data_IF_098504696251
#
_entry.id   IF_098504696251
#
_cell.length_a   1.000
_cell.length_b   1.000
_cell.length_c   1.000
_cell.angle_alpha   90.00
_cell.angle_beta   90.00
_cell.angle_gamma   90.00
#
_symmetry.space_group_name_H-M   'P 1'
#
loop_
_entity.id
_entity.type
_entity.pdbx_description
1 polymer ?
#
# COMPACT_ATOMS: atom_id res chain seq x y z
N UNK A 1 4.68 39.99 8.78
CA UNK A 1 3.37 39.30 8.91
C UNK A 1 3.00 38.55 8.47
N UNK A 2 3.53 38.20 6.94
CA UNK A 2 4.14 37.25 5.74
C UNK A 2 3.99 36.07 6.14
N UNK A 3 5.29 36.18 6.62
CA UNK A 3 5.85 35.01 7.03
C UNK A 3 5.22 33.77 8.18
N UNK A 4 4.33 34.76 8.81
CA UNK A 4 3.74 33.64 9.69
C UNK A 4 2.26 33.29 9.12
N UNK A 5 1.52 34.08 8.09
CA UNK A 5 0.46 33.56 7.29
C UNK A 5 1.05 32.41 6.70
N UNK A 6 1.56 32.24 5.96
CA UNK A 6 2.89 31.50 5.28
C UNK A 6 2.63 29.90 5.84
N UNK A 7 3.13 30.03 7.29
CA UNK A 7 2.96 29.09 8.00
C UNK A 7 1.88 28.87 7.88
N UNK A 8 1.01 29.44 8.78
CA UNK A 8 -0.42 29.16 9.08
C UNK A 8 -1.27 28.29 7.62
N UNK A 9 -0.72 28.42 6.71
CA UNK A 9 -1.36 28.02 5.26
C UNK A 9 -0.77 26.87 4.93
N UNK A 10 0.44 26.49 5.15
CA UNK A 10 0.97 24.95 5.20
C UNK A 10 0.68 24.20 5.96
N UNK A 11 0.18 24.53 6.95
CA UNK A 11 -0.22 23.54 8.56
C UNK A 11 -1.38 23.53 8.02
N UNK A 12 -2.40 24.48 7.98
CA UNK A 12 -4.10 23.84 7.18
C UNK A 12 -3.83 22.59 5.80
N UNK A 13 -2.84 22.70 4.68
CA UNK A 13 -3.16 21.69 3.73
C UNK A 13 -2.19 20.71 4.46
N UNK A 14 -1.50 20.58 5.45
CA UNK A 14 -1.06 19.22 5.81
C UNK A 14 -2.12 18.36 6.72
N UNK A 15 -2.89 19.35 7.99
CA UNK A 15 -4.31 19.14 8.19
C UNK A 15 -5.03 18.53 7.35
N UNK A 16 -5.36 18.80 6.54
CA UNK A 16 -6.32 18.62 5.09
C UNK A 16 -6.31 17.30 4.67
N UNK A 17 -4.78 17.09 4.14
CA UNK A 17 -4.53 16.06 3.37
C UNK A 17 -4.24 14.90 4.44
N UNK A 18 -3.88 15.05 5.90
CA UNK A 18 -4.13 13.93 6.96
C UNK A 18 -5.86 13.69 7.41
N UNK A 19 -6.86 14.25 7.27
CA UNK A 19 -8.20 13.87 7.15
C UNK A 19 -8.69 13.11 6.46
N UNK A 20 -8.35 13.74 4.55
CA UNK A 20 -8.03 13.44 3.39
C UNK A 20 -8.23 11.78 3.36
N UNK A 21 -6.53 11.80 3.83
CA UNK A 21 -6.30 10.39 3.74
C UNK A 21 -7.04 9.42 4.61
N UNK A 22 -6.93 9.94 6.15
CA UNK A 22 -7.91 9.07 6.75
C UNK A 22 -9.54 8.57 6.57
N UNK A 23 -10.44 9.98 5.56
CA UNK A 23 -11.34 10.07 5.47
C UNK A 23 -11.20 8.61 4.14
N UNK A 24 -10.65 9.19 3.23
CA UNK A 24 -10.21 8.00 1.84
C UNK A 24 -10.34 6.30 2.34
N UNK A 25 -9.17 6.13 3.53
CA UNK A 25 -9.25 4.72 3.59
C UNK A 25 -10.52 4.23 4.47
N UNK A 26 -11.18 5.04 5.33
CA UNK A 26 -11.86 4.73 5.74
C UNK A 26 -13.53 4.40 4.75
N UNK A 27 -13.53 5.05 3.68
CA UNK A 27 -14.17 5.01 2.59
C UNK A 27 -14.30 4.14 1.75
N UNK A 28 -12.80 3.57 1.64
CA UNK A 28 -12.62 2.31 1.09
C UNK A 28 -12.96 0.92 1.77
N UNK A 29 -12.54 0.84 3.00
CA UNK A 29 -12.82 0.15 3.82
C UNK A 29 -14.37 0.20 4.48
N UNK A 30 -15.48 0.75 4.24
CA UNK A 30 -16.58 0.80 4.03
C UNK A 30 -17.32 0.42 2.75
N UNK A 31 -16.75 0.78 1.76
CA UNK A 31 -17.57 0.34 0.46
C UNK A 31 -16.84 -1.16 0.18
N UNK A 32 -15.75 -1.32 -0.16
CA UNK A 32 -15.07 -2.85 -0.20
C UNK A 32 -15.66 -4.22 0.42
N UNK A 33 -16.00 -3.78 2.02
CA UNK A 33 -16.27 -4.99 2.89
C UNK A 33 -17.92 -4.35 3.33
N UNK A 34 -18.61 -3.82 2.81
CA UNK A 34 -19.59 -3.28 2.93
C UNK A 34 -20.63 -3.08 4.70
N UNK A 35 -19.54 -2.40 5.70
CA UNK A 35 -19.26 -2.86 6.69
C UNK A 35 -19.38 -1.66 7.73
N UNK A 36 -20.44 -0.66 8.37
CA UNK A 36 -20.38 0.16 9.03
C UNK A 36 -19.92 0.30 10.56
N UNK A 37 -19.25 0.41 10.77
CA UNK A 37 -18.25 0.04 12.18
C UNK A 37 -17.69 1.43 12.59
N UNK A 38 -17.43 1.07 13.91
CA UNK A 38 -16.60 2.46 14.80
C UNK A 38 -15.11 2.20 14.72
N UNK A 39 -14.34 0.88 14.13
CA UNK A 39 -13.49 0.69 13.40
C UNK A 39 -12.79 1.28 12.39
N UNK A 40 -13.73 1.08 11.33
CA UNK A 40 -13.13 2.56 10.27
C UNK A 40 -12.55 3.12 10.21
N UNK A 41 -13.20 4.42 11.43
CA UNK A 41 -12.52 5.89 11.84
C UNK A 41 -10.91 5.57 12.01
N UNK A 42 -11.17 3.96 13.21
CA UNK A 42 -9.91 3.83 13.77
C UNK A 42 -8.47 3.48 12.56
N UNK A 43 -9.09 2.82 12.02
CA UNK A 43 -8.18 2.36 11.10
C UNK A 43 -7.67 3.29 9.92
N UNK A 44 -8.60 4.31 9.52
CA UNK A 44 -8.40 5.61 8.76
C UNK A 44 -7.42 6.34 9.40
N UNK A 45 -7.26 6.42 11.27
CA UNK A 45 -6.85 7.46 11.42
C UNK A 45 -4.89 6.64 11.56
N UNK A 46 -5.50 5.07 11.78
CA UNK A 46 -3.88 4.33 11.45
C UNK A 46 -3.37 4.60 10.50
N UNK A 47 -3.84 4.13 9.12
CA UNK A 47 -3.07 4.79 8.26
C UNK A 47 -2.82 6.21 7.70
N UNK A 48 -3.73 7.41 8.23
CA UNK A 48 -3.45 8.36 8.02
C UNK A 48 -2.12 8.99 8.92
N UNK A 49 -1.87 8.60 10.08
CA UNK A 49 -0.61 8.57 11.15
C UNK A 49 0.43 7.93 10.63
N UNK A 50 0.39 6.85 9.33
CA UNK A 50 1.54 5.84 9.67
C UNK A 50 3.25 6.93 9.34
N UNK A 51 3.71 5.61 9.73
CA UNK A 51 5.35 6.44 9.74
C UNK A 51 5.73 7.29 8.25
N UNK A 52 4.66 6.72 7.15
CA UNK A 52 5.13 7.25 5.82
C UNK A 52 4.46 9.12 6.06
N UNK A 53 3.46 9.27 6.49
CA UNK A 53 2.93 10.47 6.72
C UNK A 53 3.97 11.60 7.64
N UNK A 54 4.13 10.78 8.67
CA UNK A 54 5.28 11.21 9.62
C UNK A 54 6.42 11.82 9.20
N UNK A 55 7.25 11.02 8.23
CA UNK A 55 8.37 11.14 7.54
C UNK A 55 8.04 11.92 6.57
N UNK A 56 6.94 12.64 5.48
CA UNK A 56 7.10 12.75 4.19
C UNK A 56 5.67 14.20 4.43
N UNK A 57 4.94 14.92 5.43
CA UNK A 57 4.33 15.87 5.88
C UNK A 57 4.55 17.13 5.48
N UNK A 58 6.20 17.56 5.69
CA UNK A 58 6.74 18.35 4.62
C UNK A 58 6.82 18.54 3.34
N UNK A 59 6.62 17.26 2.64
CA UNK A 59 6.59 17.27 1.39
C UNK A 59 4.95 17.13 1.06
N UNK A 60 4.34 17.98 0.90
CA UNK A 60 2.40 17.81 0.89
C UNK A 60 2.48 17.47 -0.69
N UNK A 61 3.18 17.51 -1.67
CA UNK A 61 2.48 17.19 -2.49
C UNK A 61 2.73 15.62 -3.20
N UNK A 62 3.06 14.31 -1.88
CA UNK A 62 3.24 13.45 -2.07
C UNK A 62 2.14 12.70 -0.99
N UNK A 63 1.37 13.52 -0.24
CA UNK A 63 0.83 12.78 0.63
C UNK A 63 -0.48 13.39 -0.71
N UNK A 64 -1.51 13.15 -1.52
CA UNK A 64 -2.13 12.82 -2.50
C UNK A 64 -1.99 11.49 -2.95
N UNK A 65 -0.85 11.16 -3.08
CA UNK A 65 -0.78 9.67 -3.69
C UNK A 65 -1.54 8.70 -2.27
N UNK A 66 -1.56 9.47 -0.95
CA UNK A 66 -1.81 8.83 0.25
C UNK A 66 -4.08 8.64 0.30
N UNK A 67 -4.21 9.74 -0.25
CA UNK A 67 -5.47 9.97 -0.42
C UNK A 67 -5.80 9.32 -1.59
N UNK A 68 -5.53 9.30 -2.40
CA UNK A 68 -6.12 8.77 -4.05
C UNK A 68 -5.73 7.20 -4.02
N UNK A 69 -4.66 6.27 -3.35
CA UNK A 69 -4.21 5.21 -3.52
C UNK A 69 -5.69 3.77 -2.94
N UNK A 70 -6.28 4.93 -1.90
CA UNK A 70 -7.87 3.54 -1.46
C UNK A 70 -8.35 3.56 -2.37
N UNK A 71 -8.92 5.13 -3.42
CA UNK A 71 -9.70 5.19 -4.20
C UNK A 71 -9.37 4.50 -5.28
N UNK A 72 -8.27 4.27 -6.00
CA UNK A 72 -7.58 3.76 -6.86
C UNK A 72 -7.88 1.95 -6.66
N UNK A 73 -7.92 1.59 -5.23
CA UNK A 73 -7.74 0.36 -4.98
C UNK A 73 -9.46 -0.08 -5.08
N UNK A 74 -10.14 0.83 -4.64
CA UNK A 74 -11.90 0.64 -4.70
C UNK A 74 -12.19 0.62 -5.86
N UNK A 75 -11.85 1.55 -6.49
CA UNK A 75 -12.11 1.25 -8.32
C UNK A 75 -11.73 0.22 -9.16
N UNK A 76 -10.62 -0.35 -8.38
CA UNK A 76 -10.24 -1.82 -9.39
C UNK A 76 -11.39 -2.74 -8.76
N UNK A 77 -11.47 -2.72 -7.60
CA UNK A 77 -12.72 -3.46 -7.09
C UNK A 77 -13.90 -3.94 -7.63
N UNK A 78 -14.43 -1.98 -7.88
CA UNK A 78 -15.46 -2.28 -8.93
C UNK A 78 -15.52 -2.50 -10.23
N UNK A 79 -14.50 -2.43 -11.36
CA UNK A 79 -13.92 -2.89 -12.14
C UNK A 79 -14.18 -4.55 -12.17
N UNK A 80 -13.72 -5.24 -11.00
CA UNK A 80 -14.23 -6.58 -10.80
C UNK A 80 -15.42 -6.97 -10.97
N UNK A 81 -15.70 -6.38 -9.82
CA UNK A 81 -17.60 -6.43 -9.43
C UNK A 81 -18.81 -6.21 -10.34
N UNK A 82 -18.38 -5.16 -10.52
CA UNK A 82 -19.64 -4.04 -11.82
C UNK A 82 -19.30 -3.52 -13.69
N UNK A 83 -17.98 -3.74 -13.38
CA UNK A 83 -17.15 -3.16 -14.52
C UNK A 83 -17.15 -1.93 -14.66
N UNK A 84 -17.60 -1.33 -13.92
CA UNK A 84 -17.34 0.29 -13.87
C UNK A 84 -15.99 0.51 -13.57
N UNK A 85 -15.55 1.58 -14.43
CA UNK A 85 -14.08 1.83 -14.72
C UNK A 85 -14.04 3.32 -13.83
N UNK A 86 -15.15 3.88 -13.88
CA UNK A 86 -15.28 5.38 -13.84
C UNK A 86 -14.96 6.02 -12.45
N UNK A 87 -14.86 5.39 -11.03
CA UNK A 87 -13.64 5.47 -10.06
C UNK A 87 -12.25 5.49 -10.37
N UNK A 88 -12.26 4.27 -10.85
CA UNK A 88 -10.67 4.19 -10.65
C UNK A 88 -9.40 5.24 -12.01
N UNK A 89 -10.71 5.47 -13.22
CA UNK A 89 -9.96 6.53 -13.87
C UNK A 89 -10.10 7.91 -13.66
N UNK A 90 -11.00 8.40 -12.41
CA UNK A 90 -11.12 9.55 -11.79
C UNK A 90 -9.98 9.64 -10.97
N UNK A 91 -10.01 9.05 -10.11
CA UNK A 91 -8.78 8.38 -9.42
C UNK A 91 -7.24 9.29 -9.65
N UNK A 92 -7.14 8.03 -10.51
CA UNK A 92 -5.77 7.53 -11.52
C UNK A 92 -5.88 9.54 -12.04
N UNK A 93 -6.33 9.53 -12.68
CA UNK A 93 -6.27 11.55 -13.57
C UNK A 93 -5.98 12.45 -12.37
N UNK A 94 -7.08 12.39 -11.18
CA UNK A 94 -6.18 13.74 -10.34
C UNK A 94 -4.84 12.94 -9.88
N UNK A 95 -4.71 11.77 -9.63
CA UNK A 95 -3.04 11.64 -9.01
C UNK A 95 -2.14 12.11 -9.93
N UNK A 96 -2.02 11.74 -11.22
CA UNK A 96 -1.38 12.21 -12.34
C UNK A 96 -1.39 13.66 -12.57
N UNK A 97 -2.23 14.30 -12.22
CA UNK A 97 -2.44 15.95 -12.39
C UNK A 97 -1.73 16.44 -10.68
N UNK A 98 -1.95 16.35 -9.33
CA UNK A 98 -1.18 16.62 -8.44
C UNK A 98 0.05 16.04 -8.45
N UNK A 99 0.37 14.94 -8.56
CA UNK A 99 1.94 14.40 -8.96
C UNK A 99 1.55 13.04 -9.85
N UNK A 100 2.50 13.13 -10.99
CA UNK A 100 2.52 12.08 -11.90
C UNK A 100 3.84 11.47 -11.95
N UNK A 101 4.78 11.25 -10.72
CA UNK A 101 5.78 10.57 -10.00
C UNK A 101 5.63 9.84 -9.39
N UNK A 102 4.24 10.18 -8.55
CA UNK A 102 3.18 9.35 -7.27
C UNK A 102 2.47 8.17 -8.34
N UNK A 103 1.99 8.84 -8.94
CA UNK A 103 1.02 7.87 -10.39
C UNK A 103 1.71 7.36 -10.73
N UNK A 104 3.08 7.56 -10.91
CA UNK A 104 3.31 6.04 -11.72
C UNK A 104 4.03 4.79 -10.70
N UNK A 105 4.26 5.07 -10.09
CA UNK A 105 3.91 4.20 -8.49
C UNK A 105 3.20 3.77 -8.33
N UNK A 106 1.74 4.43 -8.08
CA UNK A 106 0.16 3.88 -8.32
C UNK A 106 0.12 2.50 -9.56
N UNK A 107 0.77 2.99 -10.78
CA UNK A 107 0.52 2.32 -11.94
C UNK A 107 0.57 1.10 -11.92
N UNK A 108 1.96 0.87 -10.81
CA UNK A 108 2.76 -0.22 -10.34
C UNK A 108 2.16 -1.21 -9.54
N UNK A 109 1.68 -0.26 -8.73
CA UNK A 109 0.19 -0.56 -7.04
C UNK A 109 -0.68 -1.43 -7.73
N UNK A 110 -1.23 -0.08 -8.71
CA UNK A 110 -2.28 -1.03 -9.68
C UNK A 110 -2.58 -2.32 -10.09
N UNK A 111 -1.85 -1.97 -11.05
CA UNK A 111 -1.67 -3.78 -11.96
C UNK A 111 -1.10 -5.05 -10.83
N UNK A 112 -0.23 -4.93 -9.53
CA UNK A 112 -0.55 -5.58 -8.21
C UNK A 112 -1.57 -5.96 -7.84
N UNK A 113 -2.44 -5.06 -7.49
CA UNK A 113 -3.88 -4.94 -6.51
C UNK A 113 -5.02 -5.69 -7.63
N UNK A 114 -4.75 -5.20 -9.04
CA UNK A 114 -5.04 -6.21 -10.00
C UNK A 114 -5.71 -7.80 -10.08
N UNK A 115 -4.02 -8.00 -9.86
CA UNK A 115 -4.29 -9.79 -9.85
C UNK A 115 -4.74 -9.78 -8.08
N UNK A 116 -3.88 -9.03 -7.45
CA UNK A 116 -4.82 -9.72 -5.44
C UNK A 116 -6.60 -9.30 -6.45
N UNK A 117 -7.21 -9.01 -6.70
CA UNK A 117 -8.44 -8.90 -6.69
C UNK A 117 -9.07 -9.67 -7.60
N UNK A 118 -8.03 -10.35 -8.83
CA UNK A 118 -8.79 -11.12 -9.54
C UNK A 118 -8.13 -12.10 -8.72
N UNK A 119 -7.56 -12.83 -8.26
CA UNK A 119 -7.39 -14.20 -7.18
C UNK A 119 -8.37 -14.50 -6.35
N UNK A 120 -8.45 -13.10 -5.60
CA UNK A 120 -9.48 -13.53 -4.71
C UNK A 120 -11.09 -13.29 -5.07
N UNK A 121 -11.21 -12.91 -6.34
CA UNK A 121 -12.48 -13.21 -6.77
C UNK A 121 -12.59 -14.71 -7.27
N UNK A 122 -12.34 -15.34 -7.57
CA UNK A 122 -11.92 -16.73 -8.08
C UNK A 122 -11.63 -17.49 -6.92
N UNK A 123 -11.58 -17.42 -5.68
CA UNK A 123 -10.85 -17.98 -4.41
C UNK A 123 -12.24 -18.78 -3.94
N UNK A 124 -13.25 -18.28 -3.99
CA UNK A 124 -14.77 -18.93 -4.10
C UNK A 124 -15.30 -20.12 -4.61
N UNK A 125 -15.18 -21.51 -4.40
CA UNK A 125 -15.77 -22.83 -4.96
C UNK A 125 -16.32 -22.42 -5.85
N UNK A 126 -15.61 -22.10 -7.15
CA UNK A 126 -15.82 -22.21 -8.77
C UNK A 126 -17.71 -21.71 -8.59
N UNK A 127 -18.03 -20.82 -7.72
CA UNK A 127 -19.30 -20.38 -7.34
C UNK A 127 -19.07 -19.06 -7.86
N UNK A 128 -19.13 -18.25 -8.78
CA UNK A 128 -19.28 -16.91 -8.49
C UNK A 128 -20.06 -16.22 -7.70
N UNK A 129 -19.61 -15.29 -7.38
CA UNK A 129 -20.45 -14.39 -5.93
C UNK A 129 -21.98 -14.27 -6.77
N UNK A 130 -23.27 -14.71 -6.40
CA UNK A 130 -24.10 -14.67 -7.31
C UNK A 130 -25.38 -13.57 -7.62
N UNK A 131 -24.25 -12.51 -7.44
CA UNK A 131 -24.33 -11.21 -8.16
C UNK A 131 -23.25 -10.79 -9.49
N UNK A 132 -22.68 -11.73 -9.84
CA UNK A 132 -22.00 -11.83 -11.14
C UNK A 132 -22.94 -12.77 -12.13
N UNK A 133 -24.16 -12.62 -12.76
CA UNK A 133 -24.71 -13.32 -13.80
C UNK A 133 -24.24 -12.70 -14.82
N UNK A 134 -23.30 -14.20 -14.76
CA UNK A 134 -23.23 -15.13 -16.46
C UNK A 134 -23.44 -16.22 -16.40
N UNK A 135 -23.92 -16.51 -17.41
CA UNK A 135 -24.83 -17.61 -17.79
C UNK A 135 -23.54 -18.88 -17.50
N UNK A 136 -24.89 -19.77 -17.15
CA UNK A 136 -24.34 -21.69 -16.79
C UNK A 136 -23.72 -22.40 -17.81
N UNK A 137 -22.94 -22.07 -18.78
CA UNK A 137 -22.83 -22.13 -19.92
C UNK A 137 -21.50 -23.07 -20.56
N UNK A 138 -20.42 -22.43 -19.91
CA UNK A 138 -19.00 -22.45 -19.91
C UNK A 138 -18.45 -23.43 -18.83
N UNK A 139 -17.10 -24.09 -19.10
CA UNK A 139 -16.23 -24.54 -18.47
C UNK A 139 -15.88 -23.52 -17.59
N UNK A 140 -15.47 -23.95 -16.13
CA UNK A 140 -15.00 -22.91 -15.11
C UNK A 140 -13.57 -22.61 -15.73
N UNK A 141 -12.56 -23.36 -16.37
CA UNK A 141 -11.36 -22.70 -16.92
C UNK A 141 -11.47 -21.49 -18.12
N UNK A 142 -13.14 -22.05 -18.53
CA UNK A 142 -13.05 -20.66 -20.04
C UNK A 142 -13.76 -19.85 -19.61
N UNK A 143 -14.46 -19.71 -18.56
CA UNK A 143 -15.39 -19.06 -17.60
C UNK A 143 -14.55 -17.90 -16.79
N UNK A 144 -13.43 -17.85 -16.12
CA UNK A 144 -12.13 -17.73 -15.65
C UNK A 144 -11.31 -17.29 -16.39
N UNK A 145 -11.10 -17.34 -17.74
CA UNK A 145 -9.98 -16.80 -19.11
C UNK A 145 -11.06 -15.39 -19.52
N UNK A 146 -12.08 -15.87 -19.83
CA UNK A 146 -13.26 -14.73 -20.30
C UNK A 146 -13.20 -13.51 -19.21
N UNK A 147 -13.55 -13.81 -17.94
CA UNK A 147 -13.43 -12.77 -16.99
C UNK A 147 -12.28 -11.92 -16.86
N UNK A 148 -11.05 -13.04 -17.09
CA UNK A 148 -10.20 -11.96 -17.01
C UNK A 148 -9.84 -11.25 -17.89
N UNK A 149 -10.21 -11.71 -19.26
CA UNK A 149 -9.13 -10.81 -20.37
C UNK A 149 -10.55 -9.55 -20.14
N UNK A 150 -11.77 -10.00 -19.71
CA UNK A 150 -12.97 -9.11 -19.84
C UNK A 150 -12.28 -8.09 -18.82
N UNK A 151 -12.12 -7.77 -18.11
CA UNK A 151 -11.71 -7.35 -16.20
C UNK A 151 -10.17 -6.66 -16.90
N UNK A 152 -9.59 -7.24 -17.38
CA UNK A 152 -8.06 -6.96 -17.52
C UNK A 152 -8.60 -5.61 -19.11
N UNK A 153 -8.71 -6.23 -20.21
CA UNK A 153 -9.20 -4.76 -21.11
C UNK A 153 -9.95 -3.80 -20.44
N UNK A 154 -10.91 -3.84 -19.46
CA UNK A 154 -11.44 -2.38 -18.85
C UNK A 154 -10.39 -2.31 -17.63
N UNK A 155 -9.65 -2.50 -17.44
CA UNK A 155 -8.58 -2.26 -16.64
C UNK A 155 -7.38 -1.39 -17.60
N UNK A 156 -7.17 -1.99 -18.33
CA UNK A 156 -6.08 -1.24 -19.47
C UNK A 156 -6.78 0.18 -20.26
N UNK A 157 -8.25 -0.20 -20.93
CA UNK A 157 -8.93 0.83 -21.46
C UNK A 157 -8.97 2.02 -20.55
N UNK A 158 -9.27 2.00 -18.95
CA UNK A 158 -9.26 3.14 -17.96
C UNK A 158 -8.18 3.55 -17.68
N UNK A 159 -6.81 2.82 -17.48
CA UNK A 159 -5.74 3.46 -18.00
C UNK A 159 -5.28 4.29 -18.97
N UNK A 160 -5.23 3.43 -20.47
CA UNK A 160 -5.06 4.68 -20.94
C UNK A 160 -5.88 5.71 -21.22
N UNK A 161 -7.14 5.68 -20.64
CA UNK A 161 -8.14 7.09 -20.76
C UNK A 161 -7.83 7.94 -19.82
N UNK A 162 -7.10 7.58 -18.67
CA UNK A 162 -6.31 7.94 -17.74
C UNK A 162 -5.28 9.31 -17.97
N UNK A 163 -4.49 8.30 -18.78
CA UNK A 163 -3.18 9.21 -19.02
C UNK A 163 -2.82 9.81 -20.29
N UNK A 164 -4.39 9.10 -21.62
CA UNK A 164 -4.62 10.52 -22.74
C UNK A 164 -4.96 11.67 -22.18
N UNK A 165 -6.11 11.67 -20.86
CA UNK A 165 -6.63 12.75 -20.26
C UNK A 165 -5.31 13.51 -19.80
N UNK A 166 -4.62 13.14 -18.96
CA UNK A 166 -3.04 13.70 -18.46
C UNK A 166 -1.97 14.32 -19.45
N UNK A 167 -2.19 13.39 -20.73
CA UNK A 167 -1.32 13.79 -21.70
C UNK A 167 -0.53 14.91 -21.65
N UNK A 168 -1.42 16.23 -21.83
CA UNK A 168 -1.06 17.58 -21.00
C UNK A 168 0.27 17.71 -20.58
N UNK A 169 0.23 17.06 -19.38
CA UNK A 169 1.66 17.31 -18.49
C UNK A 169 2.50 15.92 -18.23
N UNK A 170 2.30 15.13 -18.72
CA UNK A 170 2.65 13.75 -19.15
C UNK A 170 3.62 13.84 -20.31
N UNK A 171 3.22 14.70 -21.15
CA UNK A 171 4.10 14.65 -22.50
C UNK A 171 5.60 15.29 -22.42
N UNK A 172 4.80 16.74 -21.92
CA UNK A 172 6.06 17.38 -21.92
C UNK A 172 6.93 16.76 -20.43
N UNK A 173 6.90 16.73 -19.64
CA UNK A 173 7.13 16.05 -18.47
C UNK A 173 8.49 15.00 -18.94
N UNK A 174 7.62 14.06 -20.04
CA UNK A 174 8.54 12.94 -20.16
C UNK A 174 9.79 14.00 -21.56
N UNK A 175 9.35 14.41 -22.24
CA UNK A 175 10.33 15.31 -23.01
C UNK A 175 11.76 15.77 -21.95
N UNK A 176 11.19 16.62 -21.38
CA UNK A 176 12.46 16.74 -20.38
C UNK A 176 13.11 16.16 -19.46
N UNK A 177 12.62 14.99 -19.18
CA UNK A 177 13.17 14.41 -18.43
C UNK A 177 13.98 13.53 -19.31
N UNK A 178 13.70 12.95 -20.59
CA UNK A 178 14.78 12.71 -21.47
C UNK A 178 15.97 13.09 -21.82
N UNK A 179 15.73 14.36 -21.54
CA UNK A 179 17.42 15.42 -22.07
C UNK A 179 17.59 15.54 -20.43
N UNK A 180 17.64 15.26 -19.45
CA UNK A 180 17.95 15.52 -17.61
C UNK A 180 18.55 14.29 -17.32
N UNK A 181 19.81 14.65 -16.58
CA UNK A 181 20.53 13.81 -16.06
C UNK A 181 19.73 12.54 -15.30
N UNK A 182 18.61 12.67 -15.10
CA UNK A 182 17.72 11.81 -13.96
C UNK A 182 17.51 10.58 -14.53
N UNK A 183 17.85 10.69 -15.71
CA UNK A 183 17.91 9.38 -17.16
C UNK A 183 19.07 8.12 -17.60
N UNK A 184 20.24 9.13 -17.06
CA UNK A 184 21.07 8.81 -17.31
C UNK A 184 21.64 7.43 -16.84
N UNK A 185 21.08 7.11 -15.61
CA UNK A 185 21.21 5.83 -14.64
C UNK A 185 21.25 4.51 -16.04
N UNK A 186 22.43 3.11 -15.73
CA UNK A 186 21.82 2.47 -16.20
C UNK A 186 21.26 1.31 -15.43
N UNK A 187 20.86 0.48 -15.83
CA UNK A 187 20.26 -0.76 -15.17
C UNK A 187 21.22 -1.22 -14.19
N UNK A 188 21.30 -1.77 -12.77
CA UNK A 188 21.72 -2.21 -12.37
C UNK A 188 22.35 -3.75 -12.42
N UNK A 189 23.60 -3.99 -12.71
CA UNK A 189 24.33 -4.98 -13.15
C UNK A 189 24.24 -6.02 -12.37
N UNK A 190 24.22 -5.54 -10.85
CA UNK A 190 24.49 -6.73 -9.52
C UNK A 190 23.26 -6.51 -8.60
N UNK A 191 22.87 -7.60 -8.23
CA UNK A 191 21.37 -7.65 -7.12
C UNK A 191 22.72 -7.13 -5.73
N UNK A 192 22.19 -5.93 -5.27
CA UNK A 192 22.23 -5.59 -3.84
C UNK A 192 21.04 -5.63 -2.78
N UNK A 193 21.23 -6.13 -1.83
CA UNK A 193 20.72 -5.44 -0.80
C UNK A 193 20.91 -4.80 0.44
N UNK A 194 20.29 -4.00 0.66
CA UNK A 194 20.73 -2.77 1.21
C UNK A 194 20.47 -2.83 2.78
N UNK A 195 19.55 -3.62 3.79
CA UNK A 195 19.68 -3.73 5.12
C UNK A 195 18.90 -5.48 5.45
N UNK A 196 19.84 -5.74 6.49
CA UNK A 196 19.38 -6.85 7.01
C UNK A 196 17.63 -7.29 7.36
N UNK A 197 17.27 -8.37 6.77
CA UNK A 197 15.55 -8.68 7.06
C UNK A 197 14.77 -8.61 8.69
N UNK A 198 15.77 -8.67 9.59
CA UNK A 198 15.10 -8.79 10.59
C UNK A 198 15.42 -6.53 11.12
N UNK A 199 16.38 -6.29 10.61
CA UNK A 199 16.25 -4.63 10.74
C UNK A 199 14.54 -3.58 10.36
N UNK A 200 14.23 -4.47 9.14
CA UNK A 200 13.06 -4.13 8.74
C UNK A 200 12.18 -4.70 9.89
N UNK A 201 11.80 -5.67 9.99
CA UNK A 201 10.66 -5.65 11.16
C UNK A 201 10.61 -4.73 12.35
N UNK A 202 11.91 -4.17 12.75
CA UNK A 202 11.88 -2.93 13.90
C UNK A 202 11.06 -2.07 13.24
N UNK A 203 11.29 -1.83 11.94
CA UNK A 203 10.26 -0.41 11.74
C UNK A 203 8.46 -0.67 11.54
N UNK A 204 8.09 -1.33 12.03
CA UNK A 204 6.64 -1.91 12.67
C UNK A 204 6.58 -1.51 13.79
N UNK A 205 7.68 -0.66 14.78
CA UNK A 205 7.55 -0.03 16.31
C UNK A 205 7.49 1.33 16.35
N UNK A 206 6.97 1.79 16.84
CA UNK A 206 6.73 3.02 17.08
C UNK A 206 8.04 3.71 17.51
N UNK A 207 8.51 5.04 17.50
CA UNK A 207 9.50 5.49 18.46
C UNK A 207 10.91 5.23 17.57
N UNK A 208 10.83 4.45 16.74
CA UNK A 208 12.31 4.83 15.53
C UNK A 208 12.12 5.84 14.86
N UNK A 209 13.39 6.21 14.66
CA UNK A 209 13.71 7.30 14.04
C UNK A 209 13.30 7.27 12.52
N UNK A 210 12.27 8.37 12.02
CA UNK A 210 12.04 7.92 10.66
C UNK A 210 12.91 8.47 9.55
N UNK A 211 13.54 7.76 8.31
CA UNK A 211 14.24 8.14 7.33
C UNK A 211 13.66 9.43 6.84
N UNK A 212 14.25 10.34 7.02
CA UNK A 212 14.33 11.49 5.97
C UNK A 212 15.78 11.88 5.71
N UNK A 213 15.49 12.58 4.39
CA UNK A 213 17.07 12.88 3.40
C UNK A 213 17.93 11.95 3.09
N UNK A 214 17.73 10.30 3.69
CA UNK A 214 19.01 9.71 3.35
C UNK A 214 19.15 8.79 2.46
N UNK A 215 19.90 8.68 1.84
CA UNK A 215 20.11 7.32 0.89
C UNK A 215 21.37 6.43 1.20
N UNK A 216 21.60 5.15 0.73
CA UNK A 216 22.17 4.27 0.80
C UNK A 216 21.94 2.88 1.82
N UNK A 217 22.95 2.28 2.35
CA UNK A 217 22.94 1.34 2.71
C UNK A 217 22.97 1.42 4.48
N UNK A 218 21.53 0.56 5.04
CA UNK A 218 20.87 0.27 6.12
C UNK A 218 19.90 1.62 6.48
N UNK A 219 19.46 1.58 5.35
CA UNK A 219 18.04 3.02 5.41
C UNK A 219 16.95 2.27 5.52
N UNK A 220 16.09 2.43 6.18
CA UNK A 220 14.85 1.70 6.63
C UNK A 220 13.40 1.59 6.12
N UNK A 221 13.00 1.44 5.50
CA UNK A 221 11.41 1.68 5.12
C UNK A 221 10.95 2.43 6.27
N UNK A 222 10.16 3.57 6.06
CA UNK A 222 8.70 3.86 6.77
C UNK A 222 7.77 3.29 6.52
N UNK A 223 7.24 2.19 7.60
CA UNK A 223 6.31 1.19 7.12
C UNK A 223 5.56 0.92 8.48
N UNK A 224 5.65 1.97 9.60
CA UNK A 224 4.89 1.74 10.88
C UNK A 224 3.21 2.10 10.90
N UNK A 225 2.45 1.26 10.81
CA UNK A 225 0.95 1.83 11.02
C UNK A 225 0.14 1.29 11.72
N UNK A 226 0.74 2.09 13.05
CA UNK A 226 0.29 1.55 14.85
C UNK A 226 0.46 -0.34 15.09
N UNK A 227 1.05 -0.04 16.11
CA UNK A 227 1.24 -1.48 17.06
C UNK A 227 -0.05 -2.32 16.71
N UNK A 228 -1.28 -1.74 16.79
CA UNK A 228 -2.60 -2.87 16.45
C UNK A 228 -2.46 -3.25 15.13
N UNK A 229 -1.96 -2.74 14.05
CA UNK A 229 -1.80 -3.43 12.85
C UNK A 229 -0.69 -4.78 12.74
N UNK A 230 0.46 -4.29 13.52
CA UNK A 230 1.28 -5.30 13.73
C UNK A 230 0.85 -6.88 14.55
N UNK A 231 0.28 -6.38 15.60
CA UNK A 231 -0.28 -7.55 16.23
C UNK A 231 -1.37 -8.38 15.47
N UNK A 232 -2.08 -7.54 14.86
CA UNK A 232 -3.26 -8.35 13.95
C UNK A 232 -2.82 -9.19 12.67
N UNK A 233 -1.45 -8.76 11.95
CA UNK A 233 -1.06 -9.52 11.08
C UNK A 233 -0.88 -10.90 11.60
N UNK A 234 0.35 -11.16 12.25
CA UNK A 234 -0.40 -13.24 12.72
C UNK A 234 -1.30 -13.24 12.72
N UNK A 235 -2.37 -12.60 13.81
CA UNK A 235 -3.67 -13.25 13.99
C UNK A 235 -4.37 -13.56 12.43
N UNK A 236 -4.48 -12.71 11.68
CA UNK A 236 -4.68 -12.64 9.86
C UNK A 236 -4.48 -14.24 9.36
N UNK A 237 -3.20 -14.39 10.19
CA UNK A 237 -2.28 -15.75 8.96
C UNK A 237 -2.91 -17.10 9.97
N UNK A 238 -3.61 -17.27 11.49
CA UNK A 238 -4.01 -18.00 12.06
C UNK A 238 -5.58 -18.50 11.77
N UNK A 239 -6.02 -16.95 11.68
CA UNK A 239 -7.49 -16.76 11.64
C UNK A 239 -8.23 -18.16 10.89
N UNK A 240 -9.04 -18.74 10.90
CA UNK A 240 -10.14 -19.87 10.44
C UNK A 240 -10.95 -19.08 9.51
N UNK A 241 -11.52 -17.97 9.47
CA UNK A 241 -12.65 -17.76 9.24
C UNK A 241 -11.97 -17.04 7.71
N UNK A 242 -10.76 -16.41 7.73
CA UNK A 242 -10.00 -15.96 6.59
C UNK A 242 -9.71 -17.30 5.48
N UNK A 243 -9.55 -17.63 4.21
CA UNK A 243 -9.58 -18.61 3.05
C UNK A 243 -7.81 -18.35 2.93
N UNK A 244 -7.14 -19.47 3.12
CA UNK A 244 -5.85 -19.79 2.65
C UNK A 244 -5.70 -19.09 1.34
N UNK A 245 -5.54 -19.08 0.32
CA UNK A 245 -5.99 -18.72 -0.66
C UNK A 245 -6.14 -16.63 -0.54
N UNK A 246 -7.13 -16.52 0.37
CA UNK A 246 -6.27 -14.62 0.49
C UNK A 246 -5.28 -14.66 1.28
N UNK A 247 -5.18 -15.12 2.21
CA UNK A 247 -4.00 -15.24 3.01
C UNK A 247 -2.14 -15.03 2.08
N UNK A 248 -2.43 -16.70 1.51
CA UNK A 248 -1.39 -16.25 0.68
C UNK A 248 -0.84 -15.38 -0.25
N UNK A 249 -2.33 -14.67 -1.08
CA UNK A 249 -2.23 -13.65 -1.64
C UNK A 249 -1.59 -12.44 -1.02
N UNK A 250 -2.15 -11.95 0.09
CA UNK A 250 -1.55 -11.18 0.70
C UNK A 250 0.02 -11.18 1.33
N UNK A 251 0.10 -12.47 1.81
CA UNK A 251 1.68 -13.03 2.50
C UNK A 251 3.03 -12.62 1.03
N UNK A 252 2.07 -13.20 -0.05
CA UNK A 252 3.07 -13.12 -1.57
C UNK A 252 3.34 -11.24 -1.83
N UNK A 253 1.87 -10.61 -1.40
CA UNK A 253 2.38 -9.14 -1.57
C UNK A 253 3.07 -8.46 -0.82
N UNK A 254 3.18 -8.47 0.75
CA UNK A 254 4.16 -8.50 1.47
C UNK A 254 5.24 -8.87 1.06
N UNK A 255 6.18 -10.21 0.87
CA UNK A 255 6.76 -10.38 0.70
C UNK A 255 7.88 -10.01 -0.44
N UNK A 256 6.97 -9.28 -1.61
CA UNK A 256 7.16 -9.10 -2.81
C UNK A 256 7.90 -7.38 -2.41
N UNK A 257 6.98 -6.55 -1.43
CA UNK A 257 7.17 -5.24 -0.71
C UNK A 257 8.35 -5.66 0.14
N UNK A 258 8.65 -6.15 0.49
CA UNK A 258 9.69 -6.97 1.11
C UNK A 258 11.04 -6.85 0.63
N UNK A 259 10.30 -7.16 -0.63
CA UNK A 259 11.92 -7.96 -1.68
C UNK A 259 12.25 -6.35 -2.48
N UNK A 260 11.24 -5.55 -3.04
CA UNK A 260 11.63 -4.31 -3.59
C UNK A 260 11.87 -3.21 -2.10
N UNK A 261 11.68 -3.42 -0.87
CA UNK A 261 12.56 -2.13 -0.03
C UNK A 261 13.88 -2.76 -0.35
N UNK A 262 14.48 -4.27 -0.19
CA UNK A 262 15.35 -4.30 0.17
C UNK A 262 16.78 -4.78 -1.34
N UNK A 263 16.33 -4.70 -2.57
CA UNK A 263 16.53 -4.86 -3.73
C UNK A 263 16.93 -3.46 -4.50
N UNK A 264 18.34 -3.22 -5.05
CA UNK A 264 18.42 -2.34 -5.49
C UNK A 264 17.73 -2.53 -7.33
N UNK A 265 17.45 -3.45 -7.77
CA UNK A 265 16.69 -3.36 -9.20
C UNK A 265 15.49 -2.89 -9.07
N UNK A 266 14.63 -3.51 -7.96
CA UNK A 266 13.40 -3.11 -7.55
C UNK A 266 13.21 -1.67 -7.49
N UNK A 267 14.29 -1.25 -6.52
CA UNK A 267 14.16 -0.03 -6.18
C UNK A 267 14.43 0.98 -7.65
N UNK A 268 15.15 0.47 -8.65
CA UNK A 268 15.64 1.18 -9.87
C UNK A 268 14.25 1.46 -9.92
N UNK A 269 13.14 0.47 -11.06
CA UNK A 269 11.94 0.16 -11.44
C UNK A 269 10.79 0.94 -10.60
N UNK A 270 11.09 0.99 -9.40
CA UNK A 270 9.56 1.97 -9.00
C UNK A 270 9.78 3.34 -8.46
N UNK A 271 11.17 3.71 -9.05
CA UNK A 271 11.72 5.10 -9.45
C UNK A 271 11.72 5.48 -10.37
N UNK A 272 11.14 4.34 -11.19
CA UNK A 272 10.87 5.19 -12.39
C UNK A 272 12.49 4.88 -13.93
N UNK A 273 13.05 4.39 -13.26
CA UNK A 273 13.95 3.86 -14.15
C UNK A 273 15.35 4.83 -13.75
N UNK A 274 15.45 4.93 -12.45
CA UNK A 274 16.42 5.97 -12.08
C UNK A 274 16.72 5.43 -10.12
N UNK A 275 17.83 5.61 -9.73
CA UNK A 275 18.16 6.07 -8.77
C UNK A 275 17.71 7.32 -7.74
N UNK A 276 16.89 7.08 -6.64
CA UNK A 276 16.38 8.64 -6.32
C UNK A 276 18.16 9.06 -5.09
N UNK A 277 18.15 10.54 -5.49
CA UNK A 277 19.51 10.75 -4.63
C UNK A 277 18.93 10.60 -3.23
N UNK A 278 18.11 10.91 -2.22
CA UNK A 278 17.55 11.04 -1.35
C UNK A 278 16.14 10.52 -1.46
N UNK A 279 15.38 10.20 -0.34
CA UNK A 279 14.22 9.76 -0.10
C UNK A 279 13.69 8.68 -0.59
N UNK A 280 14.47 7.51 0.10
CA UNK A 280 14.63 5.91 -0.31
C UNK A 280 12.58 5.62 -0.37
N UNK A 281 12.03 4.77 -1.01
CA UNK A 281 10.95 4.04 -0.65
C UNK A 281 10.02 5.40 -0.46
N UNK A 282 9.45 6.02 -1.41
CA UNK A 282 8.49 6.75 -1.71
C UNK A 282 7.38 5.89 -1.80
N UNK A 283 7.26 4.74 -2.11
CA UNK A 283 5.95 4.23 -2.02
C UNK A 283 5.83 2.90 -1.17
N UNK A 284 6.36 3.34 0.21
CA UNK A 284 6.00 2.41 1.66
C UNK A 284 4.84 2.44 2.03
N UNK A 285 3.97 3.71 1.92
CA UNK A 285 2.53 4.04 2.18
C UNK A 285 1.89 3.21 1.31
N UNK A 286 2.04 2.38 0.21
CA UNK A 286 1.35 1.31 -0.25
C UNK A 286 1.21 -0.15 0.94
N UNK A 287 2.92 -0.42 1.02
CA UNK A 287 2.32 -1.15 2.15
C UNK A 287 1.88 -0.99 4.01
N UNK A 288 1.63 0.15 4.04
CA UNK A 288 0.80 0.63 4.73
C UNK A 288 -0.65 0.40 4.51
N UNK A 289 -1.12 0.80 3.62
CA UNK A 289 -2.49 0.34 2.89
C UNK A 289 -2.86 -1.20 3.07
N UNK A 290 -1.61 -2.07 2.85
CA UNK A 290 -1.77 -3.56 2.58
C UNK A 290 -1.99 -3.91 4.18
N UNK A 291 -1.09 -3.52 5.09
CA UNK A 291 -0.98 -4.10 6.28
C UNK A 291 -2.16 -3.93 7.01
N UNK A 292 -2.74 -2.18 7.07
CA UNK A 292 -4.57 -1.67 7.66
C UNK A 292 -5.36 -2.51 7.09
N UNK A 293 -5.17 -2.97 5.91
CA UNK A 293 -6.58 -3.89 5.16
C UNK A 293 -6.45 -4.91 5.94
N UNK A 294 -5.38 -5.75 5.89
CA UNK A 294 -5.52 -7.36 6.68
C UNK A 294 -5.72 -7.19 7.93
N UNK A 295 -4.98 -5.82 8.94
CA UNK A 295 -5.54 -5.92 10.37
C UNK A 295 -7.10 -5.64 10.59
N UNK A 296 -7.62 -4.80 9.00
CA UNK A 296 -9.28 -4.51 9.22
C UNK A 296 -9.89 -6.02 9.17
N UNK A 297 -9.59 -7.06 8.12
CA UNK A 297 -9.91 -7.82 7.83
C UNK A 297 -9.97 -9.12 9.15
N UNK A 298 -8.61 -8.80 9.88
CA UNK A 298 -8.56 -9.79 10.95
C UNK A 298 -9.77 -9.26 12.04
N UNK A 299 -9.89 -8.02 12.38
CA UNK A 299 -11.01 -7.40 12.77
C UNK A 299 -12.64 -8.08 12.62
N UNK A 300 -12.25 -7.48 11.33
CA UNK A 300 -14.10 -8.42 10.76
C UNK A 300 -14.81 -9.67 11.31
N UNK A 301 -13.42 -10.38 11.09
CA UNK A 301 -13.46 -11.64 11.68
C UNK A 301 -13.03 -12.57 12.47
N UNK A 302 -12.70 -11.73 13.66
CA UNK A 302 -12.17 -11.96 14.66
C UNK A 302 -12.77 -13.34 15.80
N UNK A 303 -13.97 -13.50 15.34
CA UNK A 303 -15.16 -14.46 15.76
C UNK A 303 -14.00 -16.09 15.16
N UNK A 304 -13.05 -16.14 14.21
CA UNK A 304 -12.19 -16.91 13.39
C UNK A 304 -11.08 -17.10 14.40
N UNK A 305 -10.86 -16.53 15.71
CA UNK A 305 -9.63 -16.47 16.40
C UNK A 305 -9.47 -17.32 17.49
N UNK A 306 -9.43 -18.54 17.64
CA UNK A 306 -9.32 -19.28 19.66
C UNK A 306 -8.09 -17.94 20.38
N UNK A 307 -9.17 -18.59 21.19
CA UNK A 307 -8.00 -17.54 22.74
C UNK A 307 -6.39 -17.94 22.30
N UNK A 308 -6.53 -19.55 22.45
CA UNK A 308 -4.93 -19.88 22.28
C UNK A 308 -4.10 -19.43 21.20
N UNK A 309 -4.60 -19.27 20.22
CA UNK A 309 -4.19 -18.19 18.87
C UNK A 309 -3.96 -16.93 19.41
N UNK A 310 -4.38 -16.22 19.85
CA UNK A 310 -4.12 -14.61 20.65
C UNK A 310 -3.25 -15.21 21.66
N UNK A 311 -2.78 -16.44 22.62
CA UNK A 311 -2.09 -16.17 23.38
C UNK A 311 -0.48 -16.65 22.92
N UNK A 312 -0.70 -17.68 21.87
CA UNK A 312 0.83 -17.86 21.12
C UNK A 312 1.28 -16.93 20.08
N UNK A 313 0.38 -16.04 20.05
CA UNK A 313 0.72 -15.15 19.29
C UNK A 313 1.43 -14.02 20.15
N UNK A 314 0.56 -14.00 20.86
CA UNK A 314 1.54 -12.83 21.77
C UNK A 314 2.49 -13.21 22.42
N UNK A 315 2.83 -14.32 23.07
CA UNK A 315 3.92 -15.38 23.29
C UNK A 315 5.11 -15.34 22.02
N UNK A 316 4.53 -15.54 21.16
CA UNK A 316 5.45 -14.74 19.57
C UNK A 316 6.36 -13.75 19.70
N UNK A 317 5.00 -12.72 19.75
CA UNK A 317 5.39 -11.52 19.59
C UNK A 317 6.56 -11.01 20.55
N UNK A 318 6.24 -11.30 21.94
CA UNK A 318 7.13 -11.01 23.18
C UNK A 318 7.91 -11.42 22.96
N UNK A 319 8.36 -12.81 22.82
CA UNK A 319 9.64 -13.49 22.55
C UNK A 319 10.65 -12.95 21.48
N UNK A 320 9.65 -12.20 19.99
CA UNK A 320 10.34 -11.58 18.92
C UNK A 320 10.79 -10.82 19.55
N UNK A 321 10.18 -9.80 20.43
CA UNK A 321 10.74 -8.56 20.86
C UNK A 321 11.71 -8.11 21.45
N UNK A 322 11.84 -9.54 22.72
CA UNK A 322 12.98 -9.79 23.18
C UNK A 322 14.14 -9.99 22.72
N UNK A 323 14.03 -11.05 21.37
CA UNK A 323 14.80 -11.18 20.72
C UNK A 323 15.35 -10.32 19.57
N UNK A 324 15.15 -9.52 19.34
CA UNK A 324 15.53 -7.97 18.73
C UNK A 324 15.89 -7.01 19.54
N UNK A 325 15.60 -7.07 20.73
CA UNK A 325 16.05 -6.27 21.85
C UNK A 325 17.81 -6.68 21.79
N UNK A 326 18.04 -7.92 22.26
CA UNK A 326 19.29 -8.47 22.34
C UNK A 326 20.21 -8.33 21.31
N UNK A 327 19.79 -8.54 19.41
CA UNK A 327 20.82 -8.43 18.68
C UNK A 327 20.44 -6.97 18.02
N UNK A 328 19.41 -6.02 18.41
CA UNK A 328 19.45 -4.56 17.52
C UNK A 328 19.35 -4.03 18.49
N UNK A 329 20.54 -4.01 19.24
CA UNK A 329 20.58 -2.81 20.31
C UNK A 329 21.03 -1.35 20.25
N UNK A 330 21.15 -1.35 18.70
CA UNK A 330 21.40 0.08 18.17
C UNK A 330 20.15 1.14 17.43
N UNK A 331 18.95 0.00 17.41
CA UNK A 331 18.12 0.54 16.61
C UNK A 331 16.66 0.82 17.11
N UNK A 332 16.95 -0.60 18.81
CA UNK A 332 15.79 -0.48 19.77
C UNK A 332 16.04 -0.58 20.94
N UNK A 333 15.29 1.10 21.58
CA UNK A 333 16.04 1.27 23.02
C UNK A 333 14.35 1.22 23.72
N UNK A 334 15.04 1.02 25.29
CA UNK A 334 13.61 0.58 26.50
C UNK A 334 12.44 1.81 25.56
N UNK A 335 12.58 3.11 25.36
CA UNK A 335 11.65 3.57 24.77
C UNK A 335 10.57 2.90 23.59
N UNK A 336 11.13 2.44 22.92
CA UNK A 336 10.80 1.74 21.85
C UNK A 336 9.83 0.57 21.87
N UNK A 337 10.46 -0.23 23.37
CA UNK A 337 9.56 -1.42 23.75
C UNK A 337 8.50 -0.92 24.56
N UNK A 338 8.72 0.05 25.68
CA UNK A 338 7.77 0.40 26.33
C UNK A 338 6.50 0.75 25.87
N UNK A 339 6.51 0.91 24.24
CA UNK A 339 4.82 1.58 23.66
C UNK A 339 4.53 0.25 23.06
#
# INVERSE_FOLDING_TARGET
RDLVRSRGLGDVYKRQKCILSATSFSYYLKKSFNKDNYFLSAFGILYAFSAYFLAYYWNVMWLDAMIMLPLIALGIEKIFKTGDIKLYTVSLVILFFANYYMGYMCCIFAVLYFFVCFINTYSNDGKLNENAVYEKKYSTKALMNNVFINRGVKFAFASIIAALICAITLVPVFMILKNSSATSGTFPQTFKSYFDLLDLITSHFALLETTIRSSGDNVLPNIYTGILTFILLPLFLVNNKIKLKEKATYVVLIIFFVFCFNNNCAEYIWHAFHFPNDLPYRYSYMYSFIIAVMGYKTILNFKGIKVKDIAYTGLAIISFVIICQKFLTNKMTNSTISV
#
